data_IF_928920989971
#
_entry.id   IF_928920989971
#
_cell.length_a   1.000
_cell.length_b   1.000
_cell.length_c   1.000
_cell.angle_alpha   90.00
_cell.angle_beta   90.00
_cell.angle_gamma   90.00
#
_symmetry.space_group_name_H-M   'P 1'
#
loop_
_entity.id
_entity.type
_entity.pdbx_description
1 polymer ?
#
# COMPACT_ATOMS: atom_id res chain seq x y z
N UNK A 1 3.14 10.64 -30.06
CA UNK A 1 2.92 10.25 -28.81
C UNK A 1 3.80 9.30 -28.36
N UNK A 2 4.87 9.31 -27.20
CA UNK A 2 5.97 8.58 -26.75
C UNK A 2 5.61 7.83 -26.06
N UNK A 3 6.16 6.57 -26.05
CA UNK A 3 5.93 5.24 -25.84
C UNK A 3 6.16 5.60 -24.48
N UNK A 4 5.27 5.28 -23.34
CA UNK A 4 5.52 5.27 -22.23
C UNK A 4 6.02 3.49 -21.66
N UNK A 5 7.31 3.94 -21.41
CA UNK A 5 7.91 2.73 -21.02
C UNK A 5 7.72 2.34 -19.93
N UNK A 6 7.13 1.06 -19.60
CA UNK A 6 6.67 0.81 -18.22
C UNK A 6 7.73 0.62 -17.12
N UNK A 7 8.78 1.85 -16.57
CA UNK A 7 9.89 1.32 -15.48
C UNK A 7 9.31 0.51 -14.32
N UNK A 8 9.53 -0.86 -15.16
CA UNK A 8 8.78 -2.06 -13.59
C UNK A 8 10.01 -2.02 -12.60
N UNK A 9 11.12 -1.86 -12.27
CA UNK A 9 12.27 -1.75 -11.35
C UNK A 9 11.75 0.19 -10.37
N UNK A 10 11.18 0.79 -11.04
CA UNK A 10 10.24 1.92 -10.65
C UNK A 10 9.23 1.56 -9.29
N UNK A 11 8.52 1.15 -10.34
CA UNK A 11 7.21 0.74 -9.66
C UNK A 11 7.22 -0.37 -8.66
N UNK A 12 8.41 -1.64 -8.50
CA UNK A 12 8.41 -2.01 -7.58
C UNK A 12 9.42 -1.50 -6.48
N UNK A 13 10.12 -0.22 -6.59
CA UNK A 13 10.59 0.15 -5.61
C UNK A 13 9.44 1.32 -5.28
N UNK A 14 8.63 1.55 -5.57
CA UNK A 14 7.44 2.10 -4.84
C UNK A 14 6.62 1.74 -4.02
N UNK A 15 6.46 -0.07 -4.81
CA UNK A 15 5.85 -1.09 -3.78
C UNK A 15 6.50 -1.29 -2.73
N UNK A 16 7.84 -1.32 -2.67
CA UNK A 16 8.70 -1.46 -1.67
C UNK A 16 8.80 -0.01 -0.33
N UNK A 17 8.55 0.86 -0.96
CA UNK A 17 8.46 1.96 -0.09
C UNK A 17 6.90 2.29 0.55
N UNK A 18 5.62 1.99 0.04
CA UNK A 18 4.62 1.89 0.24
C UNK A 18 4.50 0.91 1.60
N UNK A 19 4.87 -0.61 1.22
CA UNK A 19 5.07 -1.74 2.29
C UNK A 19 5.68 -1.64 3.71
N UNK A 20 6.91 -0.88 3.04
CA UNK A 20 7.83 0.03 4.46
C UNK A 20 7.18 1.05 5.24
N UNK A 21 6.56 2.01 4.57
CA UNK A 21 5.02 2.78 5.46
C UNK A 21 4.19 1.84 6.14
N UNK A 22 3.58 1.17 5.47
CA UNK A 22 2.66 0.47 5.59
C UNK A 22 3.05 -0.38 7.62
N UNK A 23 4.35 -0.92 7.23
CA UNK A 23 4.86 -1.78 8.20
C UNK A 23 5.05 -0.42 9.39
N UNK A 24 5.62 0.31 9.25
CA UNK A 24 6.02 1.76 9.90
C UNK A 24 4.94 2.37 10.89
N UNK A 25 3.79 2.42 10.33
CA UNK A 25 2.65 2.94 10.82
C UNK A 25 1.95 2.05 11.63
N UNK A 26 1.70 0.23 11.12
CA UNK A 26 1.53 -0.14 12.38
C UNK A 26 2.33 -0.45 13.33
N UNK A 27 3.60 -0.55 13.32
CA UNK A 27 4.62 -0.03 14.58
C UNK A 27 4.01 0.96 15.47
N UNK A 28 4.25 1.97 14.83
CA UNK A 28 3.74 3.51 15.41
C UNK A 28 2.42 3.41 16.23
N UNK A 29 1.64 2.51 15.97
CA UNK A 29 0.36 2.30 16.42
C UNK A 29 0.38 1.08 17.98
N UNK A 30 0.91 0.60 17.64
CA UNK A 30 0.82 -0.97 18.58
C UNK A 30 2.14 -0.02 19.71
N UNK A 31 3.36 0.28 18.99
CA UNK A 31 3.72 1.75 20.34
C UNK A 31 3.19 2.68 21.16
N UNK A 32 2.19 3.39 20.51
CA UNK A 32 1.09 4.24 21.19
C UNK A 32 0.26 3.54 22.07
N UNK A 33 -0.49 2.14 21.66
CA UNK A 33 -0.94 1.69 22.36
C UNK A 33 -0.26 0.55 23.73
N UNK A 34 0.68 0.33 23.33
CA UNK A 34 1.21 -0.19 24.34
C UNK A 34 2.21 1.12 25.33
N UNK A 35 2.33 1.93 25.15
CA UNK A 35 2.80 3.06 26.06
C UNK A 35 1.79 3.79 26.43
N UNK A 36 0.70 3.84 26.10
CA UNK A 36 -0.47 4.62 26.81
C UNK A 36 -0.86 3.99 27.73
N UNK A 37 -0.65 2.08 27.56
CA UNK A 37 -0.56 1.40 28.93
C UNK A 37 -2.46 1.30 29.18
N UNK A 38 -3.42 2.00 28.59
CA UNK A 38 -4.50 1.96 28.37
C UNK A 38 -5.56 0.69 27.22
N UNK A 39 -6.02 0.30 28.21
CA UNK A 39 -7.15 -0.60 27.01
C UNK A 39 -7.81 0.31 26.31
N UNK A 40 -9.01 -0.41 25.31
CA UNK A 40 -9.03 0.47 24.34
C UNK A 40 -10.86 1.17 25.11
N UNK A 41 -10.75 0.61 25.90
CA UNK A 41 -11.98 0.98 27.69
C UNK A 41 -11.74 1.76 27.94
N UNK A 42 -10.45 2.03 28.51
CA UNK A 42 -10.44 3.06 29.31
C UNK A 42 -10.31 4.38 28.76
N UNK A 43 -8.84 3.95 27.49
CA UNK A 43 -9.61 5.28 26.22
C UNK A 43 -10.98 5.79 25.83
N UNK A 44 -12.03 4.90 25.95
CA UNK A 44 -13.19 5.48 25.35
C UNK A 44 -13.73 6.64 26.64
N UNK A 45 -13.69 6.31 28.00
CA UNK A 45 -13.93 6.79 29.22
C UNK A 45 -13.03 8.14 29.40
N UNK A 46 -11.86 8.75 28.65
CA UNK A 46 -10.72 9.64 29.34
C UNK A 46 -10.30 10.62 28.16
N UNK A 47 -10.67 9.98 26.41
CA UNK A 47 -10.32 10.92 25.67
C UNK A 47 -11.28 10.80 24.40
N UNK A 48 -12.85 10.78 25.38
CA UNK A 48 -13.99 10.94 25.11
C UNK A 48 -14.26 10.68 22.92
N UNK A 49 -14.28 9.45 22.89
CA UNK A 49 -14.11 8.65 21.62
C UNK A 49 -12.92 9.14 20.45
N UNK A 50 -12.39 10.21 20.57
CA UNK A 50 -11.48 10.64 19.58
C UNK A 50 -10.04 9.36 19.52
N UNK A 51 -9.89 8.83 20.41
CA UNK A 51 -9.40 7.80 20.55
C UNK A 51 -9.47 6.47 19.42
N UNK A 52 -10.90 6.29 19.36
CA UNK A 52 -11.66 5.17 18.62
C UNK A 52 -11.58 6.02 16.82
N UNK A 53 -11.81 7.46 17.16
CA UNK A 53 -12.10 8.33 15.95
C UNK A 53 -10.21 7.72 14.55
N UNK A 54 -9.67 8.27 15.64
CA UNK A 54 -8.05 7.90 15.24
C UNK A 54 -7.68 6.37 15.10
N UNK A 55 -8.32 5.71 15.81
CA UNK A 55 -7.66 4.41 15.51
C UNK A 55 -8.43 4.00 14.10
N UNK A 56 -9.73 3.80 14.25
CA UNK A 56 -10.47 3.52 12.56
C UNK A 56 -9.74 4.45 11.48
N UNK A 57 -9.13 6.36 11.43
CA UNK A 57 -8.78 6.29 10.19
C UNK A 57 -7.37 5.70 10.07
N UNK A 58 -6.43 4.94 11.29
CA UNK A 58 -5.50 4.61 11.30
C UNK A 58 -5.80 3.27 10.23
N UNK A 59 -7.23 2.43 10.47
CA UNK A 59 -7.19 1.43 9.86
C UNK A 59 -8.06 1.44 8.62
N UNK A 60 -8.66 2.72 8.09
CA UNK A 60 -8.79 3.27 7.06
C UNK A 60 -7.55 2.87 5.90
N UNK A 61 -6.50 4.36 6.51
CA UNK A 61 -5.46 4.53 5.58
C UNK A 61 -4.85 3.41 5.26
N UNK A 62 -4.57 2.18 6.68
CA UNK A 62 -4.12 0.93 6.12
C UNK A 62 -4.58 -0.21 4.61
N UNK A 63 -5.75 0.04 5.32
CA UNK A 63 -6.85 -0.63 3.90
C UNK A 63 -6.14 -0.22 2.69
N UNK A 64 -6.75 1.22 2.80
CA UNK A 64 -6.39 1.98 1.11
C UNK A 64 -4.62 1.78 1.04
N UNK A 65 -3.68 1.45 1.63
CA UNK A 65 -2.93 0.92 1.01
C UNK A 65 -2.51 -0.05 1.04
N UNK A 66 -3.03 -1.35 1.25
CA UNK A 66 -3.24 -2.58 0.64
C UNK A 66 -3.61 -2.73 -0.75
N UNK A 67 -4.56 -1.78 -0.53
CA UNK A 67 -5.58 -2.25 -1.78
C UNK A 67 -4.63 -1.15 -2.99
N UNK A 68 -4.17 -0.45 -2.91
CA UNK A 68 -3.33 0.21 -3.64
C UNK A 68 -1.79 -0.55 -4.11
N UNK A 69 -1.61 -1.33 -3.25
CA UNK A 69 -0.97 -2.44 -3.61
C UNK A 69 -1.22 -4.12 -4.49
N UNK A 70 -2.46 -4.18 -3.62
CA UNK A 70 -2.99 -5.13 -5.06
C UNK A 70 -3.34 -4.39 -6.33
N UNK A 71 -3.19 -3.28 -6.80
CA UNK A 71 -3.65 -2.64 -8.44
C UNK A 71 -2.35 -2.42 -8.88
N UNK A 72 -1.65 -2.22 -7.87
CA UNK A 72 -0.13 -2.08 -8.75
C UNK A 72 0.36 -3.05 -8.97
N UNK A 73 0.48 -4.33 -8.09
CA UNK A 73 0.78 -5.73 -8.58
C UNK A 73 -0.21 -6.37 -9.69
N UNK A 74 -1.51 -5.74 -9.87
CA UNK A 74 -2.14 -6.24 -11.27
C UNK A 74 -1.63 -5.06 -12.18
N UNK A 75 -1.82 -4.76 -12.12
CA UNK A 75 -1.05 -3.44 -13.30
C UNK A 75 0.27 -3.81 -13.92
N UNK A 76 1.33 -3.91 -12.80
CA UNK A 76 2.35 -4.46 -13.16
C UNK A 76 2.49 -5.82 -14.23
N UNK A 77 1.32 -6.94 -13.57
CA UNK A 77 1.40 -8.19 -13.95
C UNK A 77 0.62 -8.40 -15.34
N UNK A 78 -0.19 -6.82 -15.84
CA UNK A 78 -1.01 -6.77 -17.04
C UNK A 78 0.50 -5.85 -17.92
N UNK A 79 0.85 -4.98 -17.33
CA UNK A 79 1.99 -4.45 -18.57
C UNK A 79 3.25 -5.40 -18.90
N UNK A 80 3.14 -6.46 -17.78
CA UNK A 80 4.58 -7.36 -18.67
C UNK A 80 3.64 -8.43 -19.93
N UNK A 81 2.28 -8.88 -19.33
CA UNK A 81 1.67 -9.53 -20.28
C UNK A 81 1.27 -8.97 -21.57
N UNK A 82 1.27 -7.39 -21.62
CA UNK A 82 1.28 -6.86 -22.98
C UNK A 82 1.91 -6.47 -23.67
N UNK A 83 3.31 -5.99 -22.81
CA UNK A 83 4.88 -6.18 -23.74
C UNK A 83 5.49 -7.53 -24.02
N UNK A 84 5.48 -8.91 -23.53
CA UNK A 84 5.63 -9.85 -24.24
C UNK A 84 4.76 -10.11 -24.90
N UNK A 85 3.18 -9.71 -25.19
CA UNK A 85 2.48 -9.94 -26.12
C UNK A 85 3.10 -8.65 -27.67
N UNK A 86 3.71 -8.04 -27.21
CA UNK A 86 4.03 -7.26 -28.47
C UNK A 86 5.29 -7.23 -28.68
N UNK A 87 6.14 -7.95 -28.59
CA UNK A 87 7.64 -8.29 -28.23
C UNK A 87 7.39 -9.41 -29.80
N UNK A 88 5.95 -10.63 -28.80
CA UNK A 88 6.21 -11.49 -29.86
C UNK A 88 4.96 -11.54 -31.40
N UNK A 89 4.72 -10.49 -31.23
CA UNK A 89 3.61 -9.74 -32.30
C UNK A 89 4.96 -9.21 -33.06
N UNK A 90 6.01 -8.54 -32.78
CA UNK A 90 7.19 -8.03 -33.56
C UNK A 90 8.11 -9.26 -33.57
N UNK A 91 8.48 -10.02 -33.14
CA UNK A 91 9.17 -11.19 -33.36
C UNK A 91 8.60 -11.90 -34.17
N UNK A 92 7.15 -12.14 -34.56
CA UNK A 92 6.61 -12.78 -35.64
C UNK A 92 6.64 -11.99 -37.11
N UNK A 93 7.12 -10.69 -36.94
CA UNK A 93 6.95 -9.95 -38.32
C UNK A 93 8.27 -9.81 -38.78
N UNK A 94 9.59 -10.49 -38.46
CA UNK A 94 10.82 -10.98 -38.99
C UNK A 94 10.82 -12.47 -39.13
#
# INVERSE_FOLDING_TARGET
MGLKKCEFGTVEGMLGQVQATHTAVMADKDAWLRTVGLTAQDLLDNAGGRFTEVNQAWDQVTAAMQEMQNHLRIAGTQAVAENMATVARAAARY
#
